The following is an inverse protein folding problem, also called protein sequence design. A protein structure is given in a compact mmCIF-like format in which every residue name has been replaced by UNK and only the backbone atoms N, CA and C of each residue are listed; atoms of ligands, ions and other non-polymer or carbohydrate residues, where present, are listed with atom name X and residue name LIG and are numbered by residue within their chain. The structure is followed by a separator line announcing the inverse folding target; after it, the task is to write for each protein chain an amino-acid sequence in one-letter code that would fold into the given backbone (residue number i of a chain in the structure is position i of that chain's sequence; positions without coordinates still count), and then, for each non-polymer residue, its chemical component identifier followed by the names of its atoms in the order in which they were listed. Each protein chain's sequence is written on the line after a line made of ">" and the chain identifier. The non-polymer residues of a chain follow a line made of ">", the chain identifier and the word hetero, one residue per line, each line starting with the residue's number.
data_IF_649948667164
#
_entry.id   IF_649948667164
#
_cell.length_a   1.000
_cell.length_b   1.000
_cell.length_c   1.000
_cell.angle_alpha   90.00
_cell.angle_beta   90.00
_cell.angle_gamma   90.00
#
_symmetry.space_group_name_H-M   'P 1'
#
loop_
_entity.id
_entity.type
_entity.pdbx_description
1 polymer ?
#
# COMPACT_ATOMS: atom_id res chain seq x y z
N UNK A 1 61.64 2.77 -8.31
CA UNK A 1 60.79 1.65 -8.72
C UNK A 1 59.46 2.45 -8.12
N UNK A 2 58.02 3.07 -8.94
CA UNK A 2 57.05 3.73 -8.51
C UNK A 2 55.77 2.53 -8.57
N UNK A 3 55.88 2.57 -7.02
CA UNK A 3 53.90 2.25 -6.70
C UNK A 3 53.01 2.64 -7.29
N UNK A 4 52.53 2.06 -8.16
CA UNK A 4 50.93 2.26 -8.90
C UNK A 4 50.19 2.10 -7.75
N UNK A 5 49.90 3.20 -6.81
CA UNK A 5 48.43 3.03 -6.61
C UNK A 5 46.79 3.09 -7.30
N UNK A 6 46.22 1.81 -6.36
CA UNK A 6 45.24 1.38 -7.40
C UNK A 6 43.97 1.88 -6.82
N UNK A 7 43.62 3.31 -6.83
CA UNK A 7 42.14 3.44 -5.94
C UNK A 7 40.96 2.83 -6.31
N UNK A 8 41.02 1.97 -5.75
CA UNK A 8 39.22 1.49 -5.41
C UNK A 8 38.09 2.26 -5.23
N UNK A 9 37.79 2.76 -6.29
CA UNK A 9 36.74 3.51 -5.76
C UNK A 9 35.03 3.15 -5.59
N UNK A 10 35.09 1.98 -4.22
CA UNK A 10 34.06 1.49 -4.10
C UNK A 10 33.02 2.16 -4.02
N UNK A 11 32.43 2.43 -4.74
CA UNK A 11 30.81 2.98 -4.78
C UNK A 11 29.95 2.27 -3.83
N UNK A 12 30.26 3.39 -2.96
CA UNK A 12 28.60 2.83 -1.15
C UNK A 12 27.49 2.80 -2.32
N UNK A 13 27.16 1.38 -2.63
CA UNK A 13 25.69 1.26 -2.81
C UNK A 13 25.29 1.15 -1.58
N UNK A 14 24.78 1.98 -1.14
CA UNK A 14 23.70 1.70 0.12
C UNK A 14 22.11 1.25 -0.28
N UNK A 15 22.37 0.23 -0.87
CA UNK A 15 21.43 -0.87 -0.51
C UNK A 15 20.37 -0.56 0.80
N UNK A 16 19.30 0.42 1.36
CA UNK A 16 18.86 0.28 1.99
C UNK A 16 17.82 -0.69 1.52
N UNK A 17 18.04 -1.72 2.18
CA UNK A 17 16.29 -2.74 2.73
C UNK A 17 15.22 -2.38 3.18
N UNK A 18 15.00 -1.38 2.80
CA UNK A 18 13.46 -1.19 3.32
C UNK A 18 12.33 -2.18 3.61
N UNK A 19 12.66 -2.79 5.29
CA UNK A 19 12.12 -3.76 5.36
C UNK A 19 10.92 -2.91 5.46
N UNK A 20 9.79 -2.98 4.42
CA UNK A 20 8.24 -2.50 4.48
C UNK A 20 7.10 -3.43 5.37
N UNK A 21 7.67 -1.85 5.83
CA UNK A 21 6.31 -2.07 7.53
C UNK A 21 5.30 -2.47 6.65
N UNK A 22 3.84 -3.04 7.29
CA UNK A 22 2.74 -3.40 7.01
C UNK A 22 2.13 -2.08 7.92
N UNK A 23 0.90 -1.72 7.65
CA UNK A 23 -0.01 -1.08 9.20
C UNK A 23 -0.54 -2.19 9.98
N UNK A 24 -0.63 -1.37 11.12
CA UNK A 24 -1.38 -2.17 11.86
C UNK A 24 -2.66 -2.23 11.84
N UNK A 25 -3.38 -2.97 10.97
CA UNK A 25 -4.36 -3.44 10.97
C UNK A 25 -5.74 -4.35 11.76
N UNK A 26 -5.07 -4.46 12.94
CA UNK A 26 -5.48 -5.97 13.85
C UNK A 26 -6.27 -5.26 15.10
N UNK A 27 -6.46 -3.91 15.22
CA UNK A 27 -7.83 -2.82 15.71
C UNK A 27 -8.98 -2.14 14.96
N UNK A 28 -8.68 -2.94 13.54
CA UNK A 28 -10.19 -2.37 12.70
C UNK A 28 -11.03 -3.75 12.82
N UNK A 29 -12.05 -3.40 13.62
CA UNK A 29 -13.44 -4.41 14.35
C UNK A 29 -14.24 -5.02 12.65
N UNK A 30 -14.17 -6.25 12.38
CA UNK A 30 -15.13 -6.89 11.41
C UNK A 30 -16.77 -6.35 11.34
N UNK A 31 -17.13 -6.06 12.48
CA UNK A 31 -18.47 -5.97 12.07
C UNK A 31 -18.74 -4.48 11.27
N UNK A 32 -17.86 -3.78 11.69
CA UNK A 32 -17.72 -2.23 11.00
C UNK A 32 -17.45 -1.91 9.60
N UNK A 33 -16.02 -3.29 9.27
CA UNK A 33 -15.78 -3.43 7.81
C UNK A 33 -17.06 -3.93 7.12
N UNK A 34 -17.60 -4.90 7.67
CA UNK A 34 -19.01 -5.71 7.44
C UNK A 34 -19.77 -4.52 6.83
N UNK A 35 -20.24 -3.69 7.64
CA UNK A 35 -21.14 -2.37 7.62
C UNK A 35 -20.35 -1.55 6.35
N UNK A 36 -19.52 -1.20 6.26
CA UNK A 36 -19.24 -0.07 5.41
C UNK A 36 -19.13 -0.77 4.11
N UNK A 37 -19.74 -2.32 4.14
CA UNK A 37 -19.36 -3.05 2.76
C UNK A 37 -17.97 -3.26 2.29
N UNK A 38 -16.71 -3.52 2.95
CA UNK A 38 -15.62 -3.48 2.78
C UNK A 38 -14.52 -4.74 3.10
N UNK A 39 -15.48 -5.69 3.49
CA UNK A 39 -15.00 -6.90 4.52
C UNK A 39 -14.48 -7.68 3.18
N UNK A 40 -14.63 -7.75 2.29
CA UNK A 40 -13.74 -8.61 1.07
C UNK A 40 -12.51 -8.00 0.59
N UNK A 41 -12.07 -6.56 0.95
CA UNK A 41 -10.82 -6.16 0.35
C UNK A 41 -9.85 -6.84 2.12
N UNK A 42 -10.47 -5.97 3.11
CA UNK A 42 -9.51 -6.81 4.73
C UNK A 42 -9.30 -8.34 4.25
N UNK A 43 -10.32 -9.01 3.94
CA UNK A 43 -10.31 -10.82 3.91
C UNK A 43 -9.08 -11.28 2.83
N UNK A 44 -8.72 -10.46 1.85
CA UNK A 44 -7.97 -10.61 1.14
C UNK A 44 -6.60 -9.94 1.53
N UNK A 45 -6.44 -8.57 2.29
CA UNK A 45 -5.29 -8.49 2.65
C UNK A 45 -5.34 -9.55 3.78
N UNK A 46 -5.57 -9.90 4.60
CA UNK A 46 -5.09 -10.61 5.55
C UNK A 46 -4.84 -11.71 5.29
N UNK A 47 -5.08 -12.68 4.15
CA UNK A 47 -4.82 -13.39 3.23
C UNK A 47 -3.64 -13.86 2.66
N UNK A 48 -3.31 -12.71 2.04
CA UNK A 48 -1.94 -12.03 1.33
C UNK A 48 -0.69 -11.23 2.04
N UNK A 49 -1.26 -11.33 3.08
CA UNK A 49 -0.07 -10.24 3.69
C UNK A 49 0.19 -11.14 5.00
N UNK A 50 -0.03 -11.91 4.85
CA UNK A 50 0.37 -13.25 6.43
C UNK A 50 1.81 -13.23 6.41
N UNK A 51 2.30 -12.56 6.18
CA UNK A 51 3.64 -13.20 6.13
C UNK A 51 4.83 -12.51 7.39
N UNK A 52 5.67 -12.29 8.09
CA UNK A 52 6.45 -12.02 9.31
C UNK A 52 6.89 -10.79 8.81
N UNK A 53 6.35 -9.86 8.35
CA UNK A 53 6.74 -8.76 8.36
C UNK A 53 6.61 -7.41 9.74
N UNK A 54 7.37 -6.50 9.44
CA UNK A 54 7.60 -5.61 10.47
C UNK A 54 5.81 -4.50 10.85
N UNK A 55 5.64 -4.92 11.87
CA UNK A 55 4.29 -3.71 11.78
C UNK A 55 4.44 -2.30 12.16
N UNK A 56 4.06 -1.42 11.51
CA UNK A 56 4.16 -0.09 11.65
C UNK A 56 3.14 0.44 12.34
N UNK A 57 3.14 1.44 14.06
CA UNK A 57 2.55 1.72 14.60
C UNK A 57 2.38 3.33 13.78
N UNK A 58 2.95 3.74 12.61
CA UNK A 58 2.61 4.60 12.40
C UNK A 58 1.13 5.23 11.58
N UNK A 59 0.79 6.37 11.96
CA UNK A 59 -0.50 6.90 11.17
C UNK A 59 -0.51 6.30 9.88
N UNK A 60 -1.77 5.88 9.32
CA UNK A 60 -2.33 5.30 7.95
C UNK A 60 -3.16 5.29 7.63
N UNK A 61 -3.40 4.92 5.78
CA UNK A 61 -4.84 5.64 5.65
C UNK A 61 -4.99 4.05 4.65
N UNK A 62 -6.04 3.66 4.82
CA UNK A 62 -6.50 1.98 3.69
C UNK A 62 -7.57 3.06 2.80
N UNK A 63 -7.60 2.80 1.65
CA UNK A 63 -8.35 2.72 0.65
C UNK A 63 -9.03 1.72 0.25
N UNK A 64 -9.93 1.12 1.18
CA UNK A 64 -10.73 -0.01 0.79
C UNK A 64 -11.90 0.09 -0.59
N UNK A 65 -11.69 -0.20 -1.44
CA UNK A 65 -12.80 -0.78 -2.62
C UNK A 65 -14.03 -1.12 -1.88
N UNK A 66 -15.09 -0.72 -2.19
CA UNK A 66 -16.12 -1.59 -1.72
C UNK A 66 -16.51 -2.89 -2.60
N UNK A 67 -17.54 -3.41 -1.91
CA UNK A 67 -17.80 -4.91 -2.37
C UNK A 67 -18.01 -5.26 -3.52
N UNK A 68 -19.30 -4.25 -4.16
CA UNK A 68 -19.79 -4.49 -5.42
C UNK A 68 -18.73 -3.31 -6.63
N UNK A 69 -17.48 -2.77 -5.78
CA UNK A 69 -16.12 -2.41 -6.86
C UNK A 69 -15.65 -4.10 -7.31
N UNK A 70 -15.00 -4.69 -6.20
CA UNK A 70 -13.99 -5.66 -5.79
C UNK A 70 -14.33 -6.93 -6.59
N UNK A 71 -15.70 -7.42 -6.94
CA UNK A 71 -16.73 -8.58 -7.54
C UNK A 71 -16.17 -8.93 -9.08
N UNK A 72 -15.42 -8.30 -9.93
CA UNK A 72 -15.22 -8.49 -11.51
C UNK A 72 -13.44 -9.22 -11.29
N UNK A 73 -12.89 -9.43 -10.29
CA UNK A 73 -11.75 -9.79 -10.61
C UNK A 73 -12.01 -11.61 -10.19
N UNK A 74 -11.77 -12.34 -11.15
CA UNK A 74 -11.74 -13.96 -10.73
C UNK A 74 -10.95 -14.39 -9.51
N UNK A 75 -11.72 -14.72 -8.97
CA UNK A 75 -10.41 -15.54 -7.66
C UNK A 75 -9.48 -16.53 -8.11
N UNK A 76 -9.58 -17.02 -9.20
CA UNK A 76 -8.33 -17.71 -10.11
C UNK A 76 -7.19 -17.09 -10.88
N UNK A 77 -7.82 -15.86 -11.06
CA UNK A 77 -6.64 -14.81 -11.88
C UNK A 77 -5.53 -14.18 -9.99
N UNK A 78 -6.77 -14.11 -8.98
CA UNK A 78 -5.82 -13.70 -7.76
C UNK A 78 -4.83 -15.03 -6.99
N UNK A 79 -5.20 -16.01 -7.60
CA UNK A 79 -4.20 -17.51 -6.94
C UNK A 79 -3.62 -17.57 -7.86
N UNK A 80 -3.53 -17.17 -9.32
CA UNK A 80 -2.17 -17.07 -10.20
C UNK A 80 -1.12 -16.76 -10.34
N UNK A 81 -1.16 -14.99 -9.94
CA UNK A 81 -0.39 -14.34 -9.69
C UNK A 81 -0.22 -13.62 -8.21
N UNK A 82 -0.15 -14.22 -6.98
CA UNK A 82 -0.09 -14.04 -5.66
C UNK A 82 0.97 -12.55 -5.46
N UNK A 83 1.89 -12.47 -6.20
CA UNK A 83 3.04 -11.24 -5.51
C UNK A 83 2.15 -10.20 -6.58
N UNK A 84 1.09 -10.38 -7.65
CA UNK A 84 0.23 -8.94 -7.84
C UNK A 84 -0.69 -8.51 -7.26
N UNK A 85 -1.19 -9.76 -6.66
CA UNK A 85 -2.18 -9.22 -5.80
C UNK A 85 -1.62 -8.31 -4.22
N UNK A 86 -0.30 -9.20 -4.03
CA UNK A 86 -0.06 -8.22 -2.97
C UNK A 86 0.54 -6.88 -3.30
N UNK A 87 1.26 -6.82 -4.32
CA UNK A 87 1.33 -5.65 -4.63
C UNK A 87 0.44 -4.49 -4.87
N UNK A 88 -1.15 -4.76 -5.61
CA UNK A 88 -2.17 -4.28 -6.16
C UNK A 88 -3.06 -3.47 -4.49
N UNK A 89 -2.59 -4.70 -3.35
CA UNK A 89 -3.22 -4.55 -2.21
C UNK A 89 -2.78 -3.79 -1.19
N UNK A 90 -0.82 -3.31 -1.30
CA UNK A 90 0.17 -2.82 -1.03
C UNK A 90 -0.46 -1.08 -1.62
N UNK A 91 -0.82 -1.14 -2.67
CA UNK A 91 -1.21 0.17 -3.45
C UNK A 91 -2.15 0.66 -3.24
N UNK A 92 -3.19 0.21 -2.24
CA UNK A 92 -4.19 0.97 -1.58
C UNK A 92 -4.01 1.23 -0.21
N UNK A 93 -3.09 1.17 0.42
CA UNK A 93 -1.89 1.50 1.77
C UNK A 93 -1.24 3.16 1.48
N UNK A 94 -1.43 3.79 2.55
CA UNK A 94 -0.70 5.04 2.62
C UNK A 94 -0.11 5.06 4.06
N UNK A 95 1.34 4.76 3.98
CA UNK A 95 1.48 4.79 5.38
C UNK A 95 2.19 6.28 5.74
N UNK A 96 2.14 6.55 6.78
CA UNK A 96 3.08 8.08 7.67
C UNK A 96 1.64 9.07 7.53
N UNK A 97 0.34 9.00 6.63
CA UNK A 97 -0.54 9.78 6.10
C UNK A 97 -1.99 9.80 6.35
N UNK A 98 -2.58 10.44 7.15
CA UNK A 98 -4.30 10.16 7.20
C UNK A 98 -4.27 11.61 5.88
N UNK A 99 -5.02 10.78 5.06
CA UNK A 99 -5.65 11.38 3.78
C UNK A 99 -6.89 12.04 4.74
N UNK A 100 -7.34 13.08 4.21
CA UNK A 100 -8.55 13.62 4.36
C UNK A 100 -9.35 14.19 3.07
N UNK A 101 -10.05 13.56 2.04
CA UNK A 101 -10.87 13.45 0.68
C UNK A 101 -12.29 14.39 1.13
N UNK A 102 -12.42 14.51 2.25
CA UNK A 102 -13.69 15.63 2.34
C UNK A 102 -13.19 17.25 2.38
N UNK A 103 -11.83 17.36 2.14
CA UNK A 103 -10.93 18.97 2.23
C UNK A 103 -11.27 18.80 0.47
N UNK A 104 -11.56 19.67 -0.45
CA UNK A 104 -11.97 19.88 -1.83
C UNK A 104 -10.24 20.05 -2.08
N UNK A 105 -9.66 19.92 -1.57
CA UNK A 105 -7.74 19.82 -2.39
C UNK A 105 -7.46 18.81 -2.78
N UNK A 106 -6.44 19.52 -3.99
CA UNK A 106 -5.67 18.72 -4.49
C UNK A 106 -4.81 17.90 -4.00
N UNK A 107 -4.89 16.15 -3.49
CA UNK A 107 -4.03 15.40 -2.98
C UNK A 107 -3.16 14.59 -3.81
N UNK A 108 -1.83 14.65 -3.50
CA UNK A 108 -1.00 13.31 -4.26
C UNK A 108 -0.09 12.85 -2.35
N UNK A 109 -0.10 11.50 -3.00
CA UNK A 109 0.61 11.05 -2.07
C UNK A 109 1.02 9.31 -2.59
N UNK A 110 1.74 8.88 -1.79
CA UNK A 110 2.57 7.43 -2.37
C UNK A 110 2.01 6.51 -1.82
N UNK A 111 1.97 5.22 -2.37
CA UNK A 111 1.28 4.16 -1.80
C UNK A 111 2.00 2.87 -1.10
N UNK A 112 2.15 2.53 -0.54
CA UNK A 112 3.20 1.79 -0.16
C UNK A 112 3.52 0.29 -1.27
N UNK A 113 2.50 0.17 -2.12
CA UNK A 113 2.97 -0.71 -3.76
C UNK A 113 3.77 0.41 -4.50
N UNK A 114 4.50 1.42 -4.06
CA UNK A 114 5.51 2.30 -4.63
C UNK A 114 4.82 3.27 -5.69
N UNK A 115 3.27 3.33 -5.87
CA UNK A 115 2.22 4.41 -6.85
C UNK A 115 2.53 5.54 -5.83
N UNK A 116 2.75 7.04 -6.68
CA UNK A 116 1.79 8.11 -6.90
C UNK A 116 0.73 8.22 -7.29
N UNK A 117 -0.20 8.67 -6.00
CA UNK A 117 -2.12 8.67 -6.63
C UNK A 117 -2.31 10.09 -6.80
N UNK A 118 -2.69 10.83 -7.74
CA UNK A 118 -3.33 12.38 -7.40
C UNK A 118 -4.67 12.60 -7.50
N UNK A 119 -5.09 12.99 -6.66
CA UNK A 119 -6.79 13.01 -6.31
C UNK A 119 -6.80 14.43 -6.91
N UNK A 120 -7.45 14.47 -7.71
CA UNK A 120 -8.14 15.40 -7.78
C UNK A 120 -9.88 16.20 -7.40
N UNK A 121 -10.09 17.35 -6.75
CA UNK A 121 -11.46 17.66 -6.39
C UNK A 121 -12.13 18.27 -7.09
N UNK A 122 -13.49 17.55 -8.06
CA UNK A 122 -14.46 18.11 -8.72
C UNK A 122 -15.49 18.34 -7.97
N UNK A 123 -16.35 19.52 -8.41
CA UNK A 123 -17.65 19.61 -7.94
C UNK A 123 -18.02 18.39 -8.10
N UNK A 124 -19.09 17.58 -7.23
CA UNK A 124 -19.91 16.62 -6.64
C UNK A 124 -19.29 15.50 -6.74
N UNK A 125 -17.62 15.04 -6.51
CA UNK A 125 -17.17 13.88 -6.43
C UNK A 125 -15.70 13.95 -6.43
N UNK A 126 -14.67 13.21 -6.18
CA UNK A 126 -13.42 12.68 -6.00
C UNK A 126 -12.86 11.76 -7.93
N UNK A 127 -12.21 12.02 -7.94
CA UNK A 127 -11.59 11.66 -9.19
C UNK A 127 -9.78 11.43 -9.30
N UNK A 128 -9.46 10.08 -8.85
CA UNK A 128 -7.98 9.51 -8.65
C UNK A 128 -7.32 9.19 -10.22
#
# INVERSE_FOLDING_TARGET
>A
MRCLSYSILVSYLSFVTAVTQLPNTAGIDGELTAKLGVDHFFSLWIVFNNDDVAMSDKQFTILAPRNNASMQVPVERLKSHPDSVKKLLLDHVVLGQRLDLGIGADLSFTTLGGRTVNIKSKPGGLVA
#
